data_IF_263799278853
#
_entry.id   IF_263799278853
#
_cell.length_a   1.000
_cell.length_b   1.000
_cell.length_c   1.000
_cell.angle_alpha   90.00
_cell.angle_beta   90.00
_cell.angle_gamma   90.00
#
_symmetry.space_group_name_H-M   'P 1'
#
loop_
_entity.id
_entity.type
_entity.pdbx_description
1 polymer ?
#
# COMPACT_ATOMS: atom_id res chain seq x y z
N UNK A 1 -3.67 -22.98 21.74
CA UNK A 1 -4.79 -21.59 22.69
C UNK A 1 -6.01 -22.26 22.82
N UNK A 2 -6.76 -22.61 24.28
CA UNK A 2 -7.80 -22.97 24.15
C UNK A 2 -8.72 -22.33 23.47
N UNK A 3 -9.78 -23.50 23.13
CA UNK A 3 -10.98 -23.35 21.54
C UNK A 3 -11.54 -21.93 22.53
N UNK A 4 -12.13 -21.98 23.79
CA UNK A 4 -12.90 -20.70 24.26
C UNK A 4 -12.53 -19.33 24.15
N UNK A 5 -11.13 -19.15 24.41
CA UNK A 5 -10.49 -17.88 24.34
C UNK A 5 -10.01 -17.52 23.04
N UNK A 6 -10.12 -18.40 21.91
CA UNK A 6 -10.09 -18.13 20.63
C UNK A 6 -11.02 -17.89 20.01
N UNK A 7 -12.67 -18.21 20.93
CA UNK A 7 -13.79 -18.02 19.98
C UNK A 7 -14.57 -16.55 20.50
N UNK A 8 -13.63 -16.06 22.11
CA UNK A 8 -14.06 -15.11 22.45
C UNK A 8 -13.20 -13.56 21.73
N UNK A 9 -11.99 -13.48 21.04
CA UNK A 9 -10.88 -13.09 20.37
C UNK A 9 -11.56 -12.75 19.32
N UNK A 10 -12.06 -13.63 18.71
CA UNK A 10 -13.00 -13.59 17.28
C UNK A 10 -13.72 -12.85 17.10
N UNK A 11 -14.73 -13.01 17.79
CA UNK A 11 -15.98 -12.90 18.42
C UNK A 11 -16.08 -10.93 18.86
N UNK A 12 -14.65 -10.54 19.61
CA UNK A 12 -14.63 -9.37 20.00
C UNK A 12 -13.81 -8.59 19.24
N UNK A 13 -13.04 -9.00 18.27
CA UNK A 13 -12.28 -8.61 16.42
C UNK A 13 -13.51 -8.50 15.64
N UNK A 14 -14.82 -9.08 15.16
CA UNK A 14 -15.95 -9.50 14.60
C UNK A 14 -16.78 -8.03 14.87
N UNK A 15 -17.27 -7.74 16.11
CA UNK A 15 -17.40 -6.70 16.84
C UNK A 15 -16.58 -5.28 16.81
N UNK A 16 -15.83 -5.14 16.58
CA UNK A 16 -14.38 -4.04 16.14
C UNK A 16 -14.18 -3.77 14.72
N UNK A 17 -14.32 -4.71 14.13
CA UNK A 17 -14.41 -4.94 13.14
C UNK A 17 -15.18 -3.76 11.75
N UNK A 18 -14.37 -2.92 11.04
CA UNK A 18 -15.37 -1.59 10.69
C UNK A 18 -15.60 -2.01 9.23
N UNK A 19 -15.42 -3.27 8.64
CA UNK A 19 -15.56 -3.41 7.45
C UNK A 19 -16.53 -5.00 7.94
N UNK A 20 -17.81 -4.65 7.34
CA UNK A 20 -18.88 -5.63 6.91
C UNK A 20 -18.61 -6.92 5.98
N UNK A 21 -17.89 -6.70 5.25
CA UNK A 21 -17.42 -7.84 4.48
C UNK A 21 -16.15 -8.78 5.23
N UNK A 22 -15.74 -8.69 5.97
CA UNK A 22 -14.91 -9.34 6.91
C UNK A 22 -15.40 -9.61 8.17
N UNK A 23 -16.06 -8.67 8.87
CA UNK A 23 -17.39 -9.06 10.19
C UNK A 23 -17.93 -10.27 9.77
N UNK A 24 -18.55 -10.34 8.17
CA UNK A 24 -19.68 -11.68 7.74
C UNK A 24 -18.97 -12.60 7.63
N UNK A 25 -17.54 -12.22 6.67
CA UNK A 25 -16.17 -13.54 6.71
C UNK A 25 -16.24 -14.34 8.12
N UNK A 26 -15.96 -13.16 9.07
CA UNK A 26 -15.65 -13.96 10.41
C UNK A 26 -16.96 -14.63 11.22
N UNK A 27 -18.06 -13.84 11.07
CA UNK A 27 -19.22 -14.57 11.90
C UNK A 27 -19.24 -16.07 10.89
N UNK A 28 -19.36 -16.57 9.76
CA UNK A 28 -19.36 -17.35 9.44
C UNK A 28 -18.36 -18.58 9.66
N UNK A 29 -17.17 -18.32 9.68
CA UNK A 29 -15.97 -19.40 9.89
C UNK A 29 -16.16 -19.64 11.66
N UNK A 30 -16.96 -18.32 12.85
CA UNK A 30 -17.32 -18.72 14.01
C UNK A 30 -18.28 -19.82 13.95
N UNK A 31 -19.85 -19.87 13.20
CA UNK A 31 -20.64 -20.25 12.96
C UNK A 31 -20.46 -21.70 12.49
N UNK A 32 -19.49 -21.88 11.72
CA UNK A 32 -18.97 -23.13 11.29
C UNK A 32 -18.00 -24.00 12.12
N UNK A 33 -17.97 -23.40 13.77
CA UNK A 33 -16.88 -23.47 14.42
C UNK A 33 -15.48 -24.01 13.54
N UNK A 34 -14.95 -23.72 12.72
CA UNK A 34 -13.64 -23.87 11.78
C UNK A 34 -12.55 -23.03 12.24
N UNK A 35 -12.26 -24.20 13.29
CA UNK A 35 -10.95 -23.85 14.58
C UNK A 35 -9.57 -23.96 13.65
N UNK A 36 -9.82 -24.49 12.49
CA UNK A 36 -8.55 -24.61 12.21
C UNK A 36 -7.89 -23.04 11.43
N UNK A 37 -8.92 -22.28 10.83
CA UNK A 37 -8.86 -21.37 10.14
C UNK A 37 -9.03 -19.89 11.05
N UNK A 38 -9.76 -20.49 12.17
CA UNK A 38 -9.59 -19.24 13.46
C UNK A 38 -8.27 -19.37 14.21
N UNK A 39 -7.80 -19.98 14.04
CA UNK A 39 -6.59 -20.55 15.12
C UNK A 39 -5.43 -19.99 14.03
N UNK A 40 -5.34 -20.47 12.44
CA UNK A 40 -4.37 -19.53 11.97
C UNK A 40 -4.61 -17.73 11.84
N UNK A 41 -5.65 -17.75 11.94
CA UNK A 41 -6.16 -16.64 12.32
C UNK A 41 -5.48 -15.15 13.40
N UNK A 42 -5.76 -15.93 14.11
CA UNK A 42 -5.54 -15.15 15.66
C UNK A 42 -4.58 -15.47 16.37
N UNK A 43 -3.89 -17.20 16.28
CA UNK A 43 -2.82 -17.38 16.83
C UNK A 43 -1.26 -16.42 17.37
N UNK A 44 -1.74 -15.00 16.31
CA UNK A 44 -0.73 -14.09 16.27
C UNK A 44 -1.27 -12.71 15.93
N UNK A 45 -0.81 -11.52 16.01
CA UNK A 45 -1.07 -10.87 14.93
C UNK A 45 0.12 -10.61 13.98
N UNK A 46 -0.59 -9.55 12.50
CA UNK A 46 0.46 -9.22 11.76
C UNK A 46 1.34 -8.82 11.74
N UNK A 47 2.52 -9.32 11.77
CA UNK A 47 3.72 -8.57 12.28
C UNK A 47 4.14 -7.42 11.31
N UNK A 48 4.40 -6.30 12.26
CA UNK A 48 5.31 -5.07 11.72
C UNK A 48 6.60 -4.33 11.77
N UNK A 49 7.25 -4.96 10.49
CA UNK A 49 8.97 -4.71 10.39
C UNK A 49 9.62 -3.46 9.36
N UNK A 50 10.42 -3.84 9.06
CA UNK A 50 11.34 -3.26 8.41
C UNK A 50 10.29 -3.15 6.84
N UNK A 51 10.37 -4.35 6.30
CA UNK A 51 8.92 -4.71 5.24
C UNK A 51 7.63 -3.58 5.47
N UNK A 52 7.23 -3.21 6.62
CA UNK A 52 6.10 -2.69 7.11
C UNK A 52 4.90 -4.09 7.18
N UNK A 53 3.94 -3.94 7.12
CA UNK A 53 3.07 -5.10 6.84
C UNK A 53 2.95 -5.78 5.64
N UNK A 54 2.18 -7.39 5.15
CA UNK A 54 2.56 -7.80 4.49
C UNK A 54 1.84 -9.19 4.88
N UNK A 55 0.48 -9.55 4.06
CA UNK A 55 -0.66 -10.45 4.57
C UNK A 55 -1.29 -10.58 3.78
N UNK A 56 -2.41 -11.58 3.68
CA UNK A 56 -3.02 -12.35 2.75
C UNK A 56 -4.55 -11.12 3.08
N UNK A 57 -4.99 -11.05 2.18
CA UNK A 57 -6.48 -10.22 2.34
C UNK A 57 -7.70 -11.05 3.57
N UNK A 58 -8.15 -10.74 4.49
CA UNK A 58 -9.28 -11.52 5.32
C UNK A 58 -9.71 -11.21 6.16
N UNK A 59 -10.54 -11.60 7.21
CA UNK A 59 -11.13 -11.33 8.50
C UNK A 59 -10.08 -11.52 9.60
N UNK A 60 -9.57 -11.29 10.67
CA UNK A 60 -8.30 -11.46 11.72
C UNK A 60 -7.85 -10.63 11.95
N UNK A 61 -6.68 -10.45 12.91
CA UNK A 61 -5.58 -9.72 13.28
C UNK A 61 -4.46 -10.00 12.50
N UNK A 62 -4.02 -11.48 11.68
CA UNK A 62 -3.24 -12.19 11.03
C UNK A 62 -3.28 -12.25 9.85
N UNK A 63 -4.57 -10.79 9.34
CA UNK A 63 -4.78 -10.69 7.72
C UNK A 63 -4.56 -9.35 7.43
N UNK A 64 -4.44 -9.08 6.45
CA UNK A 64 -4.57 -7.76 5.42
C UNK A 64 -6.00 -7.45 5.74
N UNK A 65 -6.60 -6.50 6.51
CA UNK A 65 -7.98 -5.52 6.07
C UNK A 65 -7.87 -3.98 6.81
N UNK A 66 -9.03 -3.48 7.06
CA UNK A 66 -9.55 -2.11 7.32
C UNK A 66 -8.72 -2.07 8.60
N UNK A 67 -9.36 -3.12 9.68
CA UNK A 67 -9.33 -2.95 10.33
C UNK A 67 -7.43 -2.91 11.32
N UNK A 68 -7.13 -3.71 10.74
CA UNK A 68 -5.50 -3.66 11.03
C UNK A 68 -4.53 -2.31 10.07
N UNK A 69 -5.34 -1.96 9.21
CA UNK A 69 -4.52 -0.89 8.74
C UNK A 69 -4.85 0.09 9.24
N UNK A 70 -6.05 0.32 10.41
CA UNK A 70 -6.67 1.63 10.81
C UNK A 70 -5.74 2.03 12.06
N UNK A 71 -5.49 0.45 12.81
CA UNK A 71 -4.58 0.64 13.99
C UNK A 71 -3.30 0.48 13.65
N UNK A 72 -2.59 0.09 12.64
CA UNK A 72 -1.12 0.42 12.26
C UNK A 72 -0.92 1.84 11.93
N UNK A 73 -2.16 2.77 11.25
CA UNK A 73 -1.86 4.23 10.61
C UNK A 73 -2.03 5.15 12.17
N UNK A 74 -2.78 4.76 12.93
CA UNK A 74 -2.32 5.25 14.34
C UNK A 74 -1.51 5.22 15.19
N UNK A 75 -1.19 3.92 15.13
CA UNK A 75 0.39 4.11 15.59
C UNK A 75 1.50 4.43 14.79
N UNK A 76 1.18 4.42 13.77
CA UNK A 76 2.44 5.50 12.97
C UNK A 76 2.38 6.62 13.51
N UNK A 77 1.30 7.38 13.25
CA UNK A 77 0.68 8.37 13.14
C UNK A 77 1.13 9.08 14.72
N UNK A 78 0.88 8.64 16.09
CA UNK A 78 1.18 8.60 17.46
C UNK A 78 2.55 8.52 17.39
N UNK A 79 3.37 7.49 17.17
CA UNK A 79 4.84 7.44 16.86
C UNK A 79 5.52 8.84 16.32
N UNK A 80 4.71 9.14 14.90
CA UNK A 80 5.68 10.05 14.09
C UNK A 80 5.40 11.90 14.55
N UNK A 81 4.20 11.73 15.69
CA UNK A 81 4.20 12.84 16.53
C UNK A 81 5.24 13.00 18.04
N UNK A 82 5.19 11.51 18.60
CA UNK A 82 6.71 12.20 19.51
C UNK A 82 8.12 12.55 18.31
N UNK A 83 8.14 11.66 17.76
CA UNK A 83 9.73 11.65 16.75
C UNK A 83 10.06 13.28 15.70
N UNK A 84 9.07 13.31 15.29
CA UNK A 84 8.91 14.94 14.34
C UNK A 84 8.04 15.90 14.48
N UNK A 85 8.65 16.86 15.39
CA UNK A 85 7.97 18.01 16.21
C UNK A 85 7.22 18.81 14.98
N UNK A 86 7.23 18.49 14.07
CA UNK A 86 6.50 19.69 13.02
C UNK A 86 5.88 18.71 11.78
N UNK A 87 5.64 17.31 12.50
CA UNK A 87 4.81 16.37 11.60
C UNK A 87 3.38 16.62 10.97
N UNK A 88 2.66 17.73 11.57
CA UNK A 88 1.32 18.76 11.35
C UNK A 88 1.56 19.33 11.13
N UNK A 89 2.54 20.08 10.37
CA UNK A 89 3.31 20.82 9.40
C UNK A 89 3.16 19.90 7.63
N UNK A 90 4.04 19.53 7.88
CA UNK A 90 4.72 18.59 6.45
C UNK A 90 3.88 17.45 6.06
N UNK A 91 3.31 17.00 7.34
CA UNK A 91 2.23 15.34 6.66
C UNK A 91 2.78 14.49 6.52
N UNK A 92 2.19 13.66 5.96
CA UNK A 92 2.46 12.62 5.41
C UNK A 92 2.39 12.10 3.93
N UNK A 93 2.87 11.40 2.38
CA UNK A 93 2.41 10.93 1.35
C UNK A 93 2.17 9.73 1.59
N UNK A 94 0.57 9.30 0.85
CA UNK A 94 -0.23 8.39 1.08
C UNK A 94 -0.50 8.03 -0.47
N UNK A 95 0.25 6.60 -0.81
CA UNK A 95 -0.18 6.16 -2.33
C UNK A 95 -0.34 4.63 -2.04
N UNK A 96 -0.80 4.19 -3.05
CA UNK A 96 -1.08 2.64 -3.19
C UNK A 96 -1.11 1.93 -4.65
N UNK A 97 -0.79 0.91 -4.92
CA UNK A 97 -1.15 0.15 -6.17
C UNK A 97 -2.24 0.17 -6.55
N UNK A 98 -2.60 -0.82 -7.54
CA UNK A 98 -3.77 -1.51 -8.10
C UNK A 98 -4.52 -2.58 -7.41
N UNK A 99 -4.23 -3.19 -6.27
CA UNK A 99 -4.65 -4.50 -5.77
C UNK A 99 -6.03 -4.55 -4.96
N UNK A 100 -6.35 -5.50 -4.94
CA UNK A 100 -7.32 -5.53 -4.63
C UNK A 100 -7.55 -5.06 -3.12
N UNK A 101 -8.54 -4.27 -2.79
CA UNK A 101 -8.67 -3.42 -1.83
C UNK A 101 -7.76 -2.32 -1.21
N UNK A 102 -6.43 -2.33 -1.76
CA UNK A 102 -5.57 -1.09 -2.49
C UNK A 102 -6.08 0.53 -1.97
N UNK A 103 -7.49 0.88 -2.59
CA UNK A 103 -7.89 2.38 -2.31
C UNK A 103 -8.71 2.32 -1.21
N UNK A 104 -9.30 1.73 -1.16
CA UNK A 104 -10.18 1.32 0.74
C UNK A 104 -8.98 1.42 1.74
N UNK A 105 -8.13 0.60 1.29
CA UNK A 105 -7.11 0.71 2.69
C UNK A 105 -6.02 2.39 2.79
N UNK A 106 -5.47 2.82 1.68
CA UNK A 106 -4.94 3.99 1.46
C UNK A 106 -5.94 5.18 1.99
N UNK A 107 -7.09 5.50 1.88
CA UNK A 107 -8.43 5.97 2.17
C UNK A 107 -8.65 5.99 3.68
N UNK A 108 -8.69 4.90 4.38
CA UNK A 108 -8.73 4.78 5.87
C UNK A 108 -6.97 5.31 6.22
N UNK A 109 -6.13 4.74 5.76
CA UNK A 109 -4.90 5.82 5.93
C UNK A 109 -5.06 6.66 6.41
N UNK A 110 -5.26 7.98 5.04
CA UNK A 110 -5.51 8.99 5.29
C UNK A 110 -6.39 10.02 5.85
N UNK A 111 -7.73 8.83 6.22
CA UNK A 111 -8.57 9.53 7.03
C UNK A 111 -8.32 9.20 8.20
N UNK A 112 -7.40 8.17 9.15
CA UNK A 112 -6.74 8.29 10.51
C UNK A 112 -5.65 9.10 10.49
N UNK A 113 -4.99 9.10 9.48
CA UNK A 113 -4.03 10.46 9.59
C UNK A 113 -4.46 11.93 9.80
N UNK A 114 -5.67 12.09 9.29
CA UNK A 114 -6.39 13.38 9.13
C UNK A 114 -7.11 13.55 10.66
N UNK A 115 -7.15 12.32 11.40
CA UNK A 115 -8.34 12.15 12.62
C UNK A 115 -7.16 12.67 13.84
N UNK A 116 -6.04 11.89 13.45
CA UNK A 116 -4.56 12.20 14.09
C UNK A 116 -4.06 13.54 14.13
N UNK A 117 -4.24 14.31 13.36
CA UNK A 117 -3.89 16.25 13.15
C UNK A 117 -3.09 16.01 11.81
N UNK A 118 -2.39 15.22 11.39
CA UNK A 118 -1.54 15.17 10.42
C UNK A 118 -1.91 15.02 9.09
N UNK A 119 -1.78 16.32 8.56
CA UNK A 119 -2.20 16.66 6.84
C UNK A 119 -1.50 15.44 5.96
N UNK A 120 -2.94 14.64 5.23
CA UNK A 120 -2.22 13.97 4.32
C UNK A 120 -2.34 13.96 3.19
N UNK A 121 -1.04 13.52 2.55
CA UNK A 121 -0.79 13.90 1.44
C UNK A 121 -0.99 12.86 0.59
N UNK A 122 -2.32 12.74 -0.83
CA UNK A 122 -2.97 11.26 -1.12
C UNK A 122 -2.60 11.55 -2.92
N UNK A 123 -2.23 10.40 -3.09
CA UNK A 123 -2.29 10.42 -4.71
C UNK A 123 -3.28 9.78 -4.93
N UNK A 124 -4.63 10.60 -5.78
CA UNK A 124 -5.72 10.02 -6.39
C UNK A 124 -5.85 8.49 -7.02
N UNK A 125 -5.24 8.39 -8.32
CA UNK A 125 -4.48 6.88 -8.52
C UNK A 125 -3.24 6.43 -8.55
N UNK A 126 -3.37 5.05 -8.61
CA UNK A 126 -2.37 4.26 -8.48
C UNK A 126 -1.05 4.13 -8.82
N UNK A 127 0.25 4.73 -8.08
CA UNK A 127 1.53 4.96 -8.30
C UNK A 127 2.58 4.13 -8.34
N UNK A 128 3.77 4.39 -8.96
CA UNK A 128 5.08 3.48 -8.21
C UNK A 128 5.34 3.68 -6.94
N UNK A 129 5.83 3.13 -6.07
CA UNK A 129 6.50 3.11 -4.91
C UNK A 129 7.62 4.03 -4.85
N UNK A 130 8.27 4.15 -5.93
CA UNK A 130 9.36 5.18 -6.10
C UNK A 130 8.73 6.69 -6.44
N UNK A 131 8.05 7.00 -6.81
CA UNK A 131 7.23 8.21 -6.96
C UNK A 131 6.76 8.58 -5.35
N UNK A 132 6.13 7.70 -4.80
CA UNK A 132 5.66 7.97 -3.08
C UNK A 132 6.79 8.34 -2.69
N UNK A 133 7.89 8.08 -2.61
CA UNK A 133 9.24 8.11 -2.12
C UNK A 133 9.69 9.10 -2.23
N UNK A 134 9.74 9.36 -3.76
CA UNK A 134 10.00 10.74 -4.10
C UNK A 134 9.07 12.08 -3.62
N UNK A 135 8.03 12.24 -3.65
CA UNK A 135 6.93 12.87 -3.02
C UNK A 135 7.33 13.37 -1.72
N UNK A 136 7.80 12.31 -1.06
CA UNK A 136 7.91 12.61 0.39
C UNK A 136 8.95 13.83 0.31
N UNK A 137 10.07 13.60 -0.38
CA UNK A 137 11.17 13.97 -0.26
C UNK A 137 11.06 15.58 -0.99
N UNK A 138 10.17 15.58 -2.06
CA UNK A 138 10.17 16.61 -2.74
C UNK A 138 9.20 17.88 -1.62
N UNK A 139 8.07 17.06 -1.33
CA UNK A 139 7.29 18.14 -0.09
C UNK A 139 7.72 18.11 1.14
N UNK A 140 9.03 17.89 1.53
CA UNK A 140 9.69 17.57 2.96
C UNK A 140 8.49 17.08 3.67
N UNK A 141 7.96 16.04 3.28
CA UNK A 141 7.05 15.36 4.13
C UNK A 141 7.94 14.52 5.44
N UNK A 142 7.06 14.28 6.40
CA UNK A 142 7.62 13.75 7.43
C UNK A 142 7.75 12.04 7.24
N UNK A 143 7.18 11.50 6.10
CA UNK A 143 6.93 10.36 5.84
C UNK A 143 6.41 9.88 4.80
N UNK A 144 6.35 8.50 3.92
CA UNK A 144 5.31 8.44 3.16
C UNK A 144 4.86 6.92 3.49
N UNK A 145 3.52 6.58 2.99
CA UNK A 145 3.01 5.26 3.15
C UNK A 145 2.56 5.07 1.58
N UNK A 146 3.37 3.91 1.21
CA UNK A 146 2.56 2.79 0.19
C UNK A 146 1.62 1.86 0.97
N UNK A 147 0.69 1.43 0.42
CA UNK A 147 -0.29 0.26 0.24
C UNK A 147 0.25 -0.72 -0.76
N UNK A 148 1.12 -1.60 -0.41
CA UNK A 148 1.00 -2.96 -2.12
C UNK A 148 1.64 -3.96 -1.21
N UNK A 149 1.84 -5.14 -1.40
CA UNK A 149 2.53 -6.00 -1.12
C UNK A 149 3.34 -6.53 -2.79
N UNK A 150 4.08 -5.59 -3.26
CA UNK A 150 5.20 -5.40 -4.08
C UNK A 150 4.69 -6.41 -5.27
N UNK A 151 5.11 -7.58 -5.25
CA UNK A 151 5.32 -8.87 -6.66
C UNK A 151 4.30 -9.98 -5.73
N UNK A 152 3.94 -9.56 -4.40
CA UNK A 152 3.06 -11.04 -4.02
C UNK A 152 1.53 -11.40 -4.65
N UNK A 153 1.04 -12.48 -4.07
CA UNK A 153 0.10 -13.41 -5.50
C UNK A 153 -1.21 -12.11 -4.94
N UNK A 154 -1.86 -12.22 -5.68
CA UNK A 154 -3.65 -11.31 -5.70
C UNK A 154 -3.94 -10.87 -4.46
N UNK A 155 -3.82 -12.31 -3.96
CA UNK A 155 -4.78 -11.81 -2.45
C UNK A 155 -3.86 -11.32 -1.34
N UNK A 156 -2.88 -11.09 -1.62
CA UNK A 156 -2.17 -10.24 -0.92
C UNK A 156 -2.18 -8.58 -1.13
N UNK A 157 -2.66 -8.44 0.10
CA UNK A 157 -1.93 -6.53 0.00
C UNK A 157 -0.78 -6.11 1.36
N UNK A 158 -0.13 -4.91 1.64
CA UNK A 158 0.39 -4.47 2.41
C UNK A 158 0.62 -2.93 2.72
N UNK A 159 1.95 -2.74 3.26
CA UNK A 159 1.37 -1.51 4.26
C UNK A 159 3.50 -1.19 4.35
N UNK A 160 3.24 -0.02 3.73
CA UNK A 160 5.47 0.05 3.65
C UNK A 160 5.01 1.47 3.86
N UNK A 161 5.89 1.63 4.83
CA UNK A 161 6.46 3.31 5.58
C UNK A 161 7.81 3.77 4.79
N UNK A 162 8.17 4.73 4.69
CA UNK A 162 8.81 5.52 4.39
C UNK A 162 9.22 6.09 5.04
N UNK A 163 10.60 6.53 5.11
CA UNK A 163 10.61 8.06 6.19
C UNK A 163 10.78 9.32 6.01
N UNK A 164 11.09 10.19 6.33
CA UNK A 164 11.22 11.42 6.02
C UNK A 164 12.47 11.74 4.66
N UNK A 165 13.44 10.53 5.09
CA UNK A 165 14.48 10.67 3.74
C UNK A 165 13.98 9.89 2.89
N UNK A 166 12.74 9.49 1.99
CA UNK A 166 12.79 8.75 1.67
C UNK A 166 13.24 7.14 1.65
N UNK A 167 13.75 6.55 2.57
CA UNK A 167 14.01 5.26 2.92
C UNK A 167 12.88 4.71 3.25
N UNK A 168 13.05 3.39 2.87
CA UNK A 168 12.55 2.27 3.71
C UNK A 168 12.76 2.18 5.47
N UNK A 169 11.75 2.18 6.17
CA UNK A 169 12.38 2.13 7.87
C UNK A 169 12.63 0.89 8.04
N UNK A 170 13.66 1.17 8.96
CA UNK A 170 14.84 0.56 9.71
C UNK A 170 14.80 0.87 11.18
N UNK A 171 15.30 -0.46 12.14
CA UNK A 171 15.36 0.29 13.35
C UNK A 171 16.22 1.52 14.03
N UNK A 172 16.01 2.20 14.19
CA UNK A 172 14.99 2.17 16.00
C UNK A 172 13.53 2.42 15.11
N UNK A 173 12.61 2.73 14.06
CA UNK A 173 11.43 3.03 13.98
C UNK A 173 10.63 2.12 13.41
N UNK A 174 10.94 1.23 12.94
CA UNK A 174 9.84 0.21 12.70
C UNK A 174 9.98 -0.55 13.92
N UNK A 175 10.73 -0.64 15.41
CA UNK A 175 10.26 -1.39 16.58
C UNK A 175 9.38 -0.39 17.34
N UNK A 176 9.78 0.87 16.91
CA UNK A 176 9.32 2.06 17.84
C UNK A 176 7.70 2.46 16.88
N UNK A 177 7.43 2.19 16.08
CA UNK A 177 5.95 1.79 15.26
C UNK A 177 5.38 0.52 16.02
N UNK A 178 5.85 -0.18 15.75
CA UNK A 178 5.25 -1.36 15.90
C UNK A 178 4.81 -1.50 17.54
N UNK A 179 5.72 -1.27 18.62
CA UNK A 179 5.45 -1.15 20.08
C UNK A 179 4.26 0.32 19.96
N UNK A 180 4.30 1.17 18.92
CA UNK A 180 2.82 2.16 19.16
C UNK A 180 1.70 1.39 18.25
N UNK A 181 1.63 0.60 17.77
CA UNK A 181 0.72 -0.36 16.99
C UNK A 181 -0.24 -1.23 18.35
N UNK A 182 0.70 -1.48 19.20
CA UNK A 182 0.63 -2.56 20.30
C UNK A 182 -0.35 -2.16 21.06
N UNK A 183 -0.24 -0.53 21.26
CA UNK A 183 -1.30 -0.09 22.37
C UNK A 183 -2.53 0.78 21.58
N UNK A 184 -2.70 0.76 20.20
CA UNK A 184 -3.82 1.26 19.71
C UNK A 184 -5.28 0.46 20.18
N UNK A 185 -6.06 1.05 20.58
CA UNK A 185 -7.26 0.23 20.49
C UNK A 185 -7.89 -0.16 19.80
N UNK A 186 -8.91 -0.68 19.54
CA UNK A 186 -9.69 -1.42 18.88
C UNK A 186 -10.06 -0.79 17.45
N UNK A 187 -10.13 -1.36 16.33
CA UNK A 187 -10.31 -0.55 15.10
C UNK A 187 -11.89 0.19 14.99
N UNK A 188 -12.83 -0.33 15.85
CA UNK A 188 -13.69 0.83 15.74
C UNK A 188 -14.07 1.97 16.63
N UNK A 189 -12.77 2.15 17.35
CA UNK A 189 -12.46 2.78 18.32
C UNK A 189 -11.63 4.10 17.80
N UNK A 190 -10.71 3.79 16.86
CA UNK A 190 -10.05 4.63 16.10
C UNK A 190 -10.55 5.86 15.15
N UNK A 191 -9.86 7.11 15.65
CA UNK A 191 -10.72 8.22 14.88
C UNK A 191 -10.53 8.36 13.56
N UNK A 192 -11.54 8.71 13.09
CA UNK A 192 -11.77 8.95 11.76
C UNK A 192 -12.27 10.25 11.44
N UNK A 193 -11.62 11.05 10.20
CA UNK A 193 -12.55 11.81 9.35
C UNK A 193 -12.51 11.16 8.35
N UNK A 194 -14.09 11.87 7.94
CA UNK A 194 -14.40 11.89 6.22
C UNK A 194 -13.30 12.43 5.43
N UNK A 195 -13.12 12.07 3.87
CA UNK A 195 -12.72 12.62 3.04
C UNK A 195 -13.03 14.07 3.08
N UNK A 196 -14.28 14.38 3.13
CA UNK A 196 -14.87 15.28 3.07
C UNK A 196 -14.50 16.19 4.03
N UNK A 197 -14.43 15.80 5.25
CA UNK A 197 -14.36 16.76 6.32
C UNK A 197 -12.92 17.07 6.84
N UNK A 198 -11.94 16.12 6.35
CA UNK A 198 -10.38 15.85 5.93
C UNK A 198 -9.80 16.96 5.36
N UNK A 199 -10.89 17.39 3.81
CA UNK A 199 -10.50 18.16 2.59
C UNK A 199 -10.99 19.39 3.88
N UNK A 200 -11.89 19.44 3.92
CA UNK A 200 -12.44 21.18 4.21
C UNK A 200 -11.84 21.76 5.98
N UNK A 201 -10.83 20.68 6.60
CA UNK A 201 -9.73 21.35 7.67
C UNK A 201 -8.40 21.11 7.10
N UNK A 202 -8.30 20.76 5.81
CA UNK A 202 -6.56 20.94 4.93
C UNK A 202 -6.00 19.93 5.75
N UNK A 203 -6.43 18.90 6.08
CA UNK A 203 -5.53 17.70 6.59
C UNK A 203 -5.75 16.65 5.63
N UNK A 204 -6.58 16.74 4.60
CA UNK A 204 -6.15 16.24 2.98
C UNK A 204 -5.94 16.88 2.12
N UNK A 205 -5.27 16.34 0.76
CA UNK A 205 -4.60 16.78 0.24
C UNK A 205 -4.13 16.62 -1.04
N UNK A 206 -5.28 16.38 -1.69
CA UNK A 206 -4.57 15.57 -3.14
C UNK A 206 -3.60 16.11 -4.13
N UNK A 207 -2.60 15.26 -4.32
CA UNK A 207 -1.60 15.24 -5.14
C UNK A 207 -1.57 15.58 -6.45
N UNK A 208 -0.92 17.15 -6.85
CA UNK A 208 -1.39 17.58 -8.32
C UNK A 208 -0.40 16.51 -9.16
N UNK A 209 -0.47 16.74 -10.28
CA UNK A 209 0.22 15.94 -11.71
C UNK A 209 1.33 16.34 -11.63
N UNK A 210 1.15 18.03 -11.70
CA UNK A 210 2.92 18.11 -11.12
C UNK A 210 4.09 17.72 -9.96
N UNK A 211 3.63 16.96 -9.42
CA UNK A 211 4.91 16.00 -8.68
C UNK A 211 4.81 14.57 -9.30
N UNK A 212 4.20 14.43 -10.49
CA UNK A 212 4.49 13.19 -11.44
C UNK A 212 5.31 13.82 -12.21
N UNK A 213 5.14 14.94 -12.96
CA UNK A 213 6.09 15.80 -13.53
C UNK A 213 7.48 15.81 -12.92
N UNK A 214 7.57 16.01 -12.18
CA UNK A 214 9.03 16.55 -11.09
C UNK A 214 9.51 15.42 -10.94
N UNK A 215 8.79 14.00 -10.58
CA UNK A 215 9.50 12.76 -10.51
C UNK A 215 9.94 12.70 -12.39
N UNK A 216 9.37 12.73 -13.44
CA UNK A 216 10.19 12.09 -14.32
C UNK A 216 11.28 13.14 -14.95
N UNK A 217 10.88 14.63 -14.78
CA UNK A 217 12.20 15.06 -14.90
C UNK A 217 13.25 14.65 -13.87
N UNK A 218 13.03 14.72 -12.41
CA UNK A 218 13.89 14.18 -11.94
C UNK A 218 14.93 12.52 -12.43
N UNK A 219 14.62 11.77 -13.12
CA UNK A 219 14.87 10.42 -13.71
C UNK A 219 15.76 11.00 -14.80
N UNK A 220 15.34 11.92 -15.77
CA UNK A 220 15.88 12.67 -16.80
C UNK A 220 17.39 13.50 -16.35
N UNK A 221 17.13 14.23 -15.11
CA UNK A 221 18.32 14.66 -14.63
C UNK A 221 19.14 13.45 -14.34
N UNK A 222 19.23 12.84 -14.19
CA UNK A 222 20.22 11.35 -13.61
C UNK A 222 20.82 10.69 -14.69
N UNK A 223 20.33 11.39 -15.97
CA UNK A 223 20.90 10.53 -17.46
C UNK A 223 22.35 10.81 -17.34
N UNK A 224 23.31 10.12 -17.93
CA UNK A 224 24.61 9.46 -18.13
C UNK A 224 24.93 10.40 -19.36
N UNK A 225 23.96 10.13 -20.28
CA UNK A 225 24.33 10.48 -21.64
C UNK A 225 23.10 11.12 -21.88
N UNK A 226 23.68 12.33 -22.96
CA UNK A 226 22.31 12.97 -23.63
C UNK A 226 20.91 12.26 -24.45
N UNK A 227 20.46 13.01 -25.38
CA UNK A 227 19.02 11.97 -25.93
C UNK A 227 19.38 10.76 -26.20
N UNK A 228 18.74 9.79 -26.14
CA UNK A 228 18.17 8.43 -26.19
C UNK A 228 18.50 8.22 -27.70
N UNK A 229 18.11 6.87 -28.19
CA UNK A 229 18.44 6.18 -29.27
C UNK A 229 17.01 6.18 -30.50
N UNK A 230 16.85 6.91 -31.59
CA UNK A 230 16.01 6.95 -32.66
C UNK A 230 16.06 5.34 -32.81
N UNK A 231 16.74 4.65 -33.27
CA UNK A 231 17.02 3.20 -33.39
C UNK A 231 16.97 1.91 -33.06
N UNK A 232 17.03 2.73 -31.76
CA UNK A 232 16.39 1.43 -30.30
C UNK A 232 15.35 1.13 -30.18
N UNK A 233 14.96 -0.33 -30.56
CA UNK A 233 13.64 -0.42 -29.83
C UNK A 233 13.54 -1.37 -28.84
N UNK A 234 12.29 -1.00 -28.13
CA UNK A 234 12.43 -1.45 -26.69
C UNK A 234 10.90 -1.77 -26.19
N UNK A 235 10.53 -2.96 -25.81
CA UNK A 235 9.70 -3.63 -25.34
C UNK A 235 9.52 -3.47 -23.97
N UNK A 236 8.71 -2.88 -23.36
CA UNK A 236 7.99 -3.27 -22.44
C UNK A 236 6.95 -3.62 -21.72
N UNK A 237 6.89 -4.68 -20.54
CA UNK A 237 5.70 -4.79 -20.21
C UNK A 237 5.45 -4.30 -18.32
N UNK A 238 4.48 -3.65 -17.67
CA UNK A 238 4.10 -3.57 -16.24
C UNK A 238 3.87 -4.72 -15.65
N UNK A 239 3.38 -5.72 -16.62
CA UNK A 239 2.99 -6.74 -15.77
C UNK A 239 1.55 -6.61 -15.14
N UNK A 240 0.85 -5.70 -15.20
CA UNK A 240 -0.33 -5.49 -14.36
C UNK A 240 -0.07 -4.33 -13.80
N UNK A 241 1.13 -4.00 -13.19
CA UNK A 241 1.60 -3.14 -12.09
C UNK A 241 1.50 -1.42 -12.48
N UNK A 242 1.82 -1.03 -11.75
CA UNK A 242 1.55 0.50 -11.51
C UNK A 242 2.93 1.71 -12.61
N UNK A 243 3.53 0.94 -13.36
CA UNK A 243 4.50 0.95 -13.69
C UNK A 243 4.37 1.68 -15.36
N UNK A 244 3.68 1.13 -15.85
CA UNK A 244 3.30 1.17 -17.22
C UNK A 244 3.25 2.57 -18.00
N UNK A 245 2.73 3.58 -17.82
CA UNK A 245 2.31 4.71 -17.92
C UNK A 245 3.87 6.00 -17.88
N UNK A 246 4.05 5.45 -16.50
CA UNK A 246 5.68 5.99 -15.91
C UNK A 246 6.72 5.29 -17.00
N UNK A 247 7.20 4.45 -17.27
CA UNK A 247 8.02 3.94 -17.84
C UNK A 247 7.90 4.11 -19.11
N UNK A 248 6.61 4.32 -20.09
CA UNK A 248 6.71 4.63 -21.35
C UNK A 248 6.63 6.06 -21.60
N UNK A 249 6.79 7.04 -20.69
CA UNK A 249 6.35 8.19 -20.37
C UNK A 249 8.05 8.70 -20.37
N UNK A 250 8.84 8.17 -19.31
CA UNK A 250 10.23 8.37 -19.03
C UNK A 250 11.20 8.23 -20.37
N UNK A 251 11.05 7.19 -21.01
CA UNK A 251 11.98 6.42 -21.98
C UNK A 251 11.56 7.54 -23.45
N UNK A 252 10.30 8.11 -23.53
CA UNK A 252 10.13 8.49 -24.36
C UNK A 252 10.70 10.32 -24.36
N UNK A 253 10.00 10.99 -22.92
CA UNK A 253 10.94 12.22 -22.58
C UNK A 253 12.22 11.87 -22.73
N UNK A 254 13.04 10.81 -22.28
CA UNK A 254 14.71 10.52 -22.66
C UNK A 254 14.92 10.46 -23.83
N UNK A 255 13.84 10.11 -25.42
CA UNK A 255 14.60 10.40 -26.63
C UNK A 255 14.43 9.12 -27.19
N UNK A 256 13.52 8.19 -26.32
CA UNK A 256 13.73 6.66 -27.19
C UNK A 256 12.40 6.74 -27.80
N UNK A 257 12.16 6.58 -28.94
CA UNK A 257 10.00 7.33 -29.51
C UNK A 257 10.11 5.81 -30.15
N UNK A 258 10.89 4.97 -29.88
CA UNK A 258 10.65 3.32 -30.47
C UNK A 258 10.06 2.39 -28.89
N UNK A 259 9.33 2.91 -28.45
CA UNK A 259 8.67 2.35 -27.08
C UNK A 259 7.53 1.23 -27.55
N UNK A 260 7.42 0.18 -27.48
CA UNK A 260 6.12 -0.60 -27.66
C UNK A 260 5.70 -1.28 -26.56
N UNK A 261 4.84 -0.79 -25.44
CA UNK A 261 3.95 -1.25 -24.32
C UNK A 261 3.50 -2.73 -25.25
N UNK A 262 3.34 -3.76 -24.08
CA UNK A 262 3.02 -4.90 -24.03
C UNK A 262 1.16 -4.69 -24.05
N UNK A 263 0.70 -4.53 -24.65
CA UNK A 263 -0.99 -3.67 -24.86
C UNK A 263 -1.61 -4.88 -23.53
N UNK A 264 -1.64 -5.61 -23.66
CA UNK A 264 -2.63 -7.06 -22.41
C UNK A 264 -2.23 -6.27 -21.11
N UNK A 265 -0.53 -6.55 -20.67
CA UNK A 265 0.06 -6.15 -19.78
C UNK A 265 -0.13 -4.89 -19.05
N UNK A 266 -0.40 -4.14 -20.11
CA UNK A 266 0.06 -2.48 -19.54
C UNK A 266 -1.01 -1.69 -18.65
N UNK A 267 -1.94 -2.19 -18.12
CA UNK A 267 -2.90 -1.29 -17.34
C UNK A 267 -2.91 -1.78 -16.44
N UNK A 268 -3.08 -1.42 -15.08
CA UNK A 268 -2.72 -1.74 -13.77
C UNK A 268 -3.76 -2.79 -13.56
N UNK A 269 -4.10 -4.12 -13.16
CA UNK A 269 -4.98 -4.99 -12.66
C UNK A 269 -4.63 -6.00 -11.54
N UNK A 270 -4.93 -5.67 -10.39
CA UNK A 270 -5.04 -6.43 -9.06
C UNK A 270 -5.04 -7.65 -9.05
N UNK A 271 -5.63 -8.29 -10.05
CA UNK A 271 -5.79 -10.12 -10.03
C UNK A 271 -4.83 -10.33 -10.75
N UNK A 272 -3.71 -9.57 -11.98
CA UNK A 272 -2.80 -9.87 -12.79
C UNK A 272 -3.14 -11.19 -13.03
N UNK A 273 -4.13 -11.05 -14.70
CA UNK A 273 -4.85 -12.07 -15.42
C UNK A 273 -4.18 -12.79 -16.28
N UNK A 274 -2.92 -12.30 -16.48
CA UNK A 274 -1.52 -12.53 -17.88
C UNK A 274 -0.38 -13.28 -17.10
N UNK A 275 -0.28 -13.26 -16.29
CA UNK A 275 0.93 -13.87 -15.31
C UNK A 275 0.67 -14.63 -14.27
N UNK A 276 1.57 -15.26 -14.47
CA UNK A 276 1.28 -16.61 -12.63
C UNK A 276 1.84 -15.80 -11.83
N UNK A 277 2.61 -14.76 -11.62
CA UNK A 277 3.64 -14.10 -10.84
C UNK A 277 3.77 -12.89 -11.35
N UNK A 278 3.36 -12.06 -10.68
CA UNK A 278 4.06 -10.28 -11.04
C UNK A 278 5.20 -10.07 -10.22
N UNK A 279 6.50 -10.68 -10.73
CA UNK A 279 7.81 -10.57 -10.39
C UNK A 279 8.32 -10.90 -11.53
N UNK A 280 9.13 -9.70 -12.25
CA UNK A 280 9.89 -10.23 -13.56
C UNK A 280 11.66 -11.22 -13.41
N UNK A 281 12.11 -10.75 -11.89
CA UNK A 281 13.04 -11.97 -11.33
C UNK A 281 12.70 -13.26 -11.56
N UNK A 282 11.65 -13.63 -11.30
CA UNK A 282 11.35 -15.33 -11.46
C UNK A 282 11.22 -15.76 -13.13
N UNK A 283 11.91 -16.70 -13.48
CA UNK A 283 12.17 -17.63 -14.31
C UNK A 283 10.54 -17.96 -15.16
N UNK A 284 10.56 -16.78 -16.20
CA UNK A 284 9.01 -17.51 -17.29
C UNK A 284 8.07 -16.57 -16.69
N UNK A 285 8.38 -15.77 -15.65
CA UNK A 285 7.37 -14.50 -15.41
C UNK A 285 6.94 -13.55 -16.54
N UNK A 286 7.90 -13.53 -17.59
CA UNK A 286 7.31 -12.93 -18.84
C UNK A 286 7.25 -13.74 -20.05
N UNK A 287 6.98 -15.23 -19.57
CA UNK A 287 6.28 -15.93 -20.31
C UNK A 287 4.71 -16.27 -20.79
N UNK A 288 4.09 -15.85 -21.51
CA UNK A 288 2.47 -16.12 -21.82
C UNK A 288 2.39 -17.30 -21.37
N UNK A 289 1.40 -17.07 -20.57
CA UNK A 289 0.32 -18.44 -19.48
C UNK A 289 -0.29 -19.19 -20.64
N UNK A 290 -0.31 -20.53 -20.67
CA UNK A 290 -0.80 -21.16 -21.54
C UNK A 290 -2.14 -20.82 -21.63
N UNK A 291 -3.11 -21.00 -22.84
CA UNK A 291 -4.32 -21.04 -22.85
C UNK A 291 -5.47 -21.04 -21.62
N UNK A 292 -6.30 -20.98 -21.22
CA UNK A 292 -6.94 -21.81 -20.11
C UNK A 292 -7.71 -23.24 -20.82
N UNK A 293 -7.92 -24.04 -20.41
CA UNK A 293 -8.31 -25.40 -21.11
C UNK A 293 -9.53 -25.45 -21.53
N UNK A 294 -9.59 -25.75 -22.84
CA UNK A 294 -11.30 -25.30 -23.49
C UNK A 294 -11.67 -26.23 -22.35
N UNK A 295 -13.14 -25.71 -22.02
CA UNK A 295 -14.30 -26.11 -21.70
C UNK A 295 -15.43 -27.14 -22.33
#
# INVERSE_FOLDING_TARGET
>A
MDTTGLKERAEAWRQADPDPSTAAELAALLAKADWAELEDRFSQDLEFGTAGLRGVLGAGPNRMNRAVIRRTTAGLARYLKEQVPDVATRGVVVGRDARNLSAELAEDTAAVLAAEGIPAHVFPEPVPTPLVAFAALHLNAAAAVMVTASHNPPEYNGYKVYWGNGAQIIPPHDTGIASAIARVEPANRVPLLTPADARAKGLWRDLPAAIGDAYVRAILGLRVVGKGSESLSIVYTAMHGVGGDWAVRALREAGFPRVTPVAEQQQPDGRFPTVRFPNPEEPGAMDRPPPPPSA
#
